data_IF_275246625866
#
_entry.id   IF_275246625866
#
_cell.length_a   1.000
_cell.length_b   1.000
_cell.length_c   1.000
_cell.angle_alpha   90.00
_cell.angle_beta   90.00
_cell.angle_gamma   90.00
#
_symmetry.space_group_name_H-M   'P 1'
#
loop_
_entity.id
_entity.type
_entity.pdbx_description
1 polymer ?
#
# COMPACT_ATOMS: atom_id res chain seq x y z
N UNK A 1 20.12 7.31 -53.36
CA UNK A 1 20.15 7.87 -51.77
C UNK A 1 18.69 8.01 -51.89
N UNK A 2 18.50 6.65 -50.97
CA UNK A 2 16.89 6.76 -50.32
C UNK A 2 16.94 7.85 -49.46
N UNK A 3 15.85 8.90 -49.46
CA UNK A 3 16.00 9.82 -48.89
C UNK A 3 14.29 9.43 -48.14
N UNK A 4 14.71 9.20 -46.46
CA UNK A 4 13.04 8.62 -46.14
C UNK A 4 12.36 10.02 -45.92
N UNK A 5 11.05 9.64 -46.72
CA UNK A 5 9.76 10.37 -46.10
C UNK A 5 9.74 11.14 -44.72
N UNK A 6 9.18 12.69 -45.04
CA UNK A 6 9.23 13.33 -44.15
C UNK A 6 8.11 12.45 -42.86
N UNK A 7 7.31 11.84 -43.48
CA UNK A 7 6.83 10.80 -42.34
C UNK A 7 7.42 10.18 -41.83
N UNK A 8 8.03 9.36 -42.06
CA UNK A 8 9.48 8.25 -41.90
C UNK A 8 9.72 9.16 -40.87
N UNK A 9 10.26 9.92 -40.87
CA UNK A 9 11.25 10.72 -40.12
C UNK A 9 10.05 11.46 -39.23
N UNK A 10 9.12 11.92 -39.19
CA UNK A 10 8.45 12.14 -37.95
C UNK A 10 8.31 11.29 -36.90
N UNK A 11 7.95 9.95 -37.92
CA UNK A 11 7.77 8.52 -36.78
C UNK A 11 8.72 8.39 -35.55
N UNK A 12 10.05 8.47 -36.84
CA UNK A 12 11.52 8.09 -35.79
C UNK A 12 11.53 9.27 -35.00
N UNK A 13 11.20 10.42 -34.66
CA UNK A 13 11.50 11.40 -33.92
C UNK A 13 10.06 11.39 -32.99
N UNK A 14 9.12 10.78 -32.81
CA UNK A 14 7.97 10.37 -31.76
C UNK A 14 8.56 9.16 -31.18
N UNK A 15 8.77 8.34 -32.25
CA UNK A 15 9.31 7.41 -31.69
C UNK A 15 10.86 7.30 -30.15
N UNK A 16 11.62 8.14 -30.58
CA UNK A 16 12.66 8.87 -30.11
C UNK A 16 11.96 9.70 -29.08
N UNK A 17 11.29 10.69 -29.50
CA UNK A 17 10.93 11.50 -28.23
C UNK A 17 9.85 10.75 -26.99
N UNK A 18 9.06 10.19 -27.99
CA UNK A 18 7.93 9.39 -27.12
C UNK A 18 8.81 8.37 -25.46
N UNK A 19 9.72 7.91 -26.80
CA UNK A 19 11.10 6.55 -26.00
C UNK A 19 11.45 7.38 -24.93
N UNK A 20 12.47 8.71 -24.89
CA UNK A 20 13.06 9.39 -24.10
C UNK A 20 12.23 9.71 -23.02
N UNK A 21 11.11 9.87 -23.15
CA UNK A 21 10.12 11.00 -21.74
C UNK A 21 9.63 9.24 -21.37
N UNK A 22 9.53 8.58 -21.87
CA UNK A 22 8.57 7.33 -21.09
C UNK A 22 10.01 6.31 -20.15
N UNK A 23 10.98 6.32 -21.06
CA UNK A 23 12.37 5.80 -19.90
C UNK A 23 13.09 6.64 -18.95
N UNK A 24 12.86 8.25 -19.38
CA UNK A 24 12.78 8.95 -18.08
C UNK A 24 12.35 8.85 -16.85
N UNK A 25 10.99 9.05 -17.41
CA UNK A 25 9.64 8.57 -16.09
C UNK A 25 9.80 7.69 -15.59
N UNK A 26 10.02 6.05 -16.26
CA UNK A 26 10.04 4.68 -15.99
C UNK A 26 11.54 5.26 -14.66
N UNK A 27 12.96 5.69 -15.21
CA UNK A 27 13.51 5.75 -14.05
C UNK A 27 13.48 6.82 -12.76
N UNK A 28 12.50 7.97 -13.05
CA UNK A 28 11.95 8.42 -11.73
C UNK A 28 11.12 8.35 -10.55
N UNK A 29 10.15 6.90 -11.74
CA UNK A 29 9.07 6.21 -10.42
C UNK A 29 10.13 5.51 -9.58
N UNK A 30 11.27 4.59 -10.87
CA UNK A 30 12.32 3.86 -10.14
C UNK A 30 12.55 4.21 -8.73
N UNK A 31 13.00 5.47 -9.08
CA UNK A 31 14.44 5.96 -8.03
C UNK A 31 13.07 6.50 -6.78
N UNK A 32 11.97 6.91 -7.10
CA UNK A 32 11.26 7.55 -6.29
C UNK A 32 10.54 6.48 -5.48
N UNK A 33 10.56 5.08 -6.04
CA UNK A 33 10.23 4.13 -5.37
C UNK A 33 11.16 3.70 -4.12
N UNK A 34 12.28 3.36 -4.59
CA UNK A 34 13.29 3.09 -3.77
C UNK A 34 13.64 4.12 -3.00
N UNK A 35 13.45 5.21 -3.00
CA UNK A 35 13.41 6.38 -2.08
C UNK A 35 12.04 5.86 -0.81
N UNK A 36 11.04 5.43 -1.51
CA UNK A 36 9.94 5.46 -0.94
C UNK A 36 9.83 4.04 0.29
N UNK A 37 10.67 2.50 -0.13
CA UNK A 37 11.02 2.04 0.14
C UNK A 37 12.41 2.32 1.36
N UNK A 38 13.27 2.77 0.78
CA UNK A 38 14.17 3.68 1.64
C UNK A 38 13.92 4.42 3.44
N UNK A 39 12.56 5.29 2.79
CA UNK A 39 12.56 6.27 3.93
C UNK A 39 11.17 5.32 4.70
N UNK A 40 10.70 4.29 4.60
CA UNK A 40 9.91 3.18 5.38
C UNK A 40 11.24 2.04 5.88
N UNK A 41 11.95 1.80 5.73
CA UNK A 41 12.93 1.38 5.65
C UNK A 41 13.54 1.83 7.47
N UNK A 42 14.09 2.91 6.73
CA UNK A 42 15.30 4.12 7.60
C UNK A 42 14.41 4.30 8.80
N UNK A 43 13.33 5.28 8.70
CA UNK A 43 12.26 5.61 9.36
C UNK A 43 11.12 4.29 9.04
N UNK A 44 11.47 3.34 9.87
CA UNK A 44 9.64 2.71 10.20
C UNK A 44 9.29 4.01 10.88
N UNK A 45 7.96 4.87 9.83
CA UNK A 45 7.15 5.29 10.41
C UNK A 45 6.48 4.43 11.10
N UNK A 46 6.24 3.94 12.40
CA UNK A 46 5.97 3.18 13.38
C UNK A 46 4.67 4.16 12.72
N UNK A 47 3.70 3.34 11.94
CA UNK A 47 2.72 2.98 11.21
C UNK A 47 1.59 4.19 12.47
N UNK A 48 1.41 4.96 12.73
CA UNK A 48 0.56 6.36 13.66
C UNK A 48 -0.47 5.34 14.04
N UNK A 49 -0.47 4.15 14.58
CA UNK A 49 -1.55 2.93 14.19
C UNK A 49 -2.84 3.52 13.76
N UNK A 50 -3.22 3.79 12.87
CA UNK A 50 -4.09 4.56 12.12
C UNK A 50 -5.45 5.09 13.69
N UNK A 51 -4.89 6.18 13.94
CA UNK A 51 -5.53 6.62 15.35
C UNK A 51 -6.68 6.50 15.29
N UNK A 52 -6.72 5.26 16.69
CA UNK A 52 -7.98 3.93 16.54
C UNK A 52 -9.01 4.62 15.83
N UNK A 53 -9.41 4.51 14.15
CA UNK A 53 -10.43 4.38 13.13
C UNK A 53 -11.51 3.94 14.00
N UNK A 54 -12.54 4.57 15.02
CA UNK A 54 -13.57 4.31 15.70
C UNK A 54 -13.68 3.03 15.28
N UNK A 55 -13.53 1.99 16.37
CA UNK A 55 -13.89 0.17 16.41
C UNK A 55 -14.93 0.14 15.04
N UNK A 56 -14.35 -0.54 13.79
CA UNK A 56 -15.28 -1.12 12.84
C UNK A 56 -15.13 -2.55 12.65
N UNK A 57 -16.31 -3.55 12.86
CA UNK A 57 -16.01 -4.89 13.70
C UNK A 57 -14.81 -5.39 12.43
N UNK A 58 -13.62 -5.82 13.05
CA UNK A 58 -12.72 -7.00 12.47
C UNK A 58 -13.12 -8.06 13.33
N UNK A 59 -14.09 -8.52 11.94
CA UNK A 59 -14.34 -10.49 11.78
C UNK A 59 -12.92 -11.01 11.47
N UNK A 60 -12.10 -11.56 12.33
CA UNK A 60 -11.50 -12.87 12.06
C UNK A 60 -10.37 -13.08 13.57
N UNK A 61 -11.04 -14.19 14.37
CA UNK A 61 -10.59 -14.72 15.45
C UNK A 61 -10.95 -14.02 16.79
N UNK A 62 -11.84 -14.70 17.20
CA UNK A 62 -12.11 -14.68 18.66
C UNK A 62 -10.72 -15.00 19.80
N UNK A 63 -10.87 -13.26 20.42
CA UNK A 63 -9.72 -13.04 21.01
C UNK A 63 -9.85 -14.15 21.85
N UNK A 64 -8.88 -14.71 22.80
CA UNK A 64 -9.01 -15.75 24.14
C UNK A 64 -8.88 -15.13 25.48
N UNK A 65 -8.60 -13.45 24.95
CA UNK A 65 -8.81 -13.32 26.30
C UNK A 65 -10.58 -12.73 26.68
N UNK A 66 -11.23 -12.13 25.21
CA UNK A 66 -12.21 -11.62 25.42
C UNK A 66 -13.13 -12.75 25.60
N UNK A 67 -12.94 -14.12 25.10
CA UNK A 67 -13.13 -15.51 25.49
C UNK A 67 -13.18 -15.64 27.27
N UNK A 68 -12.05 -15.57 27.80
CA UNK A 68 -12.02 -15.97 29.34
C UNK A 68 -13.00 -15.16 29.75
N UNK A 69 -13.04 -13.83 30.01
CA UNK A 69 -13.93 -12.54 30.48
C UNK A 69 -14.93 -13.01 30.28
N UNK A 70 -15.70 -13.19 28.98
CA UNK A 70 -16.84 -13.52 28.73
C UNK A 70 -17.59 -14.86 29.66
N UNK A 71 -16.78 -15.84 29.97
CA UNK A 71 -16.48 -17.19 30.35
C UNK A 71 -17.14 -17.02 31.49
N UNK A 72 -16.30 -16.16 32.51
CA UNK A 72 -16.38 -15.26 33.88
C UNK A 72 -17.43 -14.85 33.97
N UNK A 73 -17.74 -14.22 33.27
CA UNK A 73 -19.30 -13.08 33.53
C UNK A 73 -20.56 -14.08 33.54
N UNK A 74 -20.28 -14.87 32.48
CA UNK A 74 -21.49 -16.14 31.91
C UNK A 74 -21.69 -16.67 33.62
N UNK A 75 -20.59 -17.11 34.00
CA UNK A 75 -20.43 -17.89 35.25
C UNK A 75 -21.07 -17.24 36.52
N UNK A 76 -21.02 -15.58 36.56
CA UNK A 76 -21.22 -14.78 37.53
C UNK A 76 -22.79 -14.77 37.70
N UNK A 77 -23.02 -14.16 36.27
CA UNK A 77 -24.22 -14.10 36.05
C UNK A 77 -25.37 -15.24 36.33
N UNK A 78 -24.65 -16.46 35.69
CA UNK A 78 -25.76 -17.52 36.57
C UNK A 78 -25.83 -18.01 37.85
N UNK A 79 -24.36 -17.51 38.29
CA UNK A 79 -24.41 -17.78 40.22
C UNK A 79 -25.20 -16.51 41.16
N UNK A 80 -25.26 -15.50 40.51
CA UNK A 80 -26.39 -14.29 40.62
C UNK A 80 -27.62 -14.43 40.61
N UNK A 81 -28.45 -15.44 39.37
CA UNK A 81 -29.67 -15.46 39.23
C UNK A 81 -30.21 -17.72 39.92
N UNK A 82 -29.37 -17.84 40.87
CA UNK A 82 -30.01 -18.66 41.33
C UNK A 82 -29.75 -18.15 43.04
#
# INVERSE_FOLDING_TARGET
MTEPSLVAQGLELMAFGMGTVFAFLTILVFITSFMSKLVTKLTPEEVAAPAPAAAGPQTQGVDPQLLKVLSAAVKEHRARQK
#
